data_IF_079801789289
#
_entry.id   IF_079801789289
#
_cell.length_a   1.000
_cell.length_b   1.000
_cell.length_c   1.000
_cell.angle_alpha   90.00
_cell.angle_beta   90.00
_cell.angle_gamma   90.00
#
_symmetry.space_group_name_H-M   'P 1'
#
loop_
_entity.id
_entity.type
_entity.pdbx_description
1 polymer ?
#
# COMPACT_ATOMS: atom_id res chain seq x y z
N UNK A 1 7.75 8.49 7.73
CA UNK A 1 7.49 8.81 6.17
C UNK A 1 6.16 9.34 6.01
N UNK A 2 6.57 10.23 4.22
CA UNK A 2 5.49 11.09 4.31
C UNK A 2 4.22 10.19 3.94
N UNK A 3 3.38 10.78 4.50
CA UNK A 3 1.64 10.28 4.52
C UNK A 3 0.87 10.95 3.21
N UNK A 4 1.43 12.11 3.19
CA UNK A 4 0.58 12.47 1.88
C UNK A 4 0.66 12.15 0.30
N UNK A 5 -0.25 11.90 -0.05
CA UNK A 5 0.08 11.42 -1.68
C UNK A 5 -0.03 12.27 -2.61
N UNK A 6 0.23 13.65 -2.56
CA UNK A 6 0.49 14.40 -3.75
C UNK A 6 1.72 14.40 -4.51
N UNK A 7 1.23 14.22 -5.82
CA UNK A 7 2.78 13.86 -6.77
C UNK A 7 3.42 15.42 -6.94
N UNK A 8 2.60 16.75 -7.13
CA UNK A 8 3.37 17.67 -6.82
C UNK A 8 4.48 17.73 -5.99
N UNK A 9 4.91 16.70 -4.99
CA UNK A 9 5.77 16.94 -3.83
C UNK A 9 7.51 15.86 -4.58
N UNK A 10 6.91 15.74 -6.02
CA UNK A 10 8.39 14.83 -6.57
C UNK A 10 8.63 15.42 -7.67
N UNK A 11 9.79 15.96 -7.69
CA UNK A 11 10.42 16.77 -9.18
C UNK A 11 11.07 15.84 -9.80
N UNK A 12 10.96 15.62 -10.93
CA UNK A 12 11.78 14.52 -12.08
C UNK A 12 12.42 15.70 -12.69
N UNK A 13 14.29 15.53 -12.31
CA UNK A 13 15.03 16.73 -13.80
C UNK A 13 15.09 15.45 -14.51
N UNK A 14 14.76 15.68 -15.58
CA UNK A 14 15.26 15.16 -17.20
C UNK A 14 16.51 15.65 -17.29
N UNK A 15 17.65 16.89 -16.91
CA UNK A 15 18.63 16.74 -17.39
C UNK A 15 19.62 16.11 -16.67
N UNK A 16 18.99 15.72 -15.67
CA UNK A 16 19.89 14.93 -14.61
C UNK A 16 20.28 13.60 -15.86
N UNK A 17 19.69 13.28 -16.81
CA UNK A 17 20.32 12.20 -18.17
C UNK A 17 21.88 12.63 -18.30
N UNK A 18 22.58 14.51 -18.37
CA UNK A 18 23.34 13.93 -18.83
C UNK A 18 24.53 14.37 -17.91
N UNK A 19 24.18 13.74 -16.50
CA UNK A 19 25.30 13.70 -15.71
C UNK A 19 24.82 12.79 -14.54
N UNK A 20 24.79 11.71 -15.07
CA UNK A 20 23.75 10.58 -14.42
C UNK A 20 25.26 10.13 -13.20
N UNK A 21 25.49 10.50 -12.29
CA UNK A 21 26.08 10.06 -11.20
C UNK A 21 25.58 8.45 -10.98
N UNK A 22 26.57 7.42 -11.19
CA UNK A 22 26.69 5.75 -11.73
C UNK A 22 25.30 5.64 -12.30
N UNK A 23 24.86 6.37 -13.17
CA UNK A 23 23.23 5.37 -14.13
C UNK A 23 22.12 5.74 -13.07
N UNK A 24 21.92 6.31 -12.64
CA UNK A 24 20.77 6.19 -11.76
C UNK A 24 19.93 7.71 -12.35
N UNK A 25 18.51 7.70 -12.43
CA UNK A 25 17.44 8.95 -12.42
C UNK A 25 17.23 9.49 -10.74
N UNK A 26 17.59 10.81 -10.96
CA UNK A 26 17.21 11.59 -9.85
C UNK A 26 15.50 11.98 -9.63
N UNK A 27 15.52 11.72 -8.59
CA UNK A 27 13.77 11.99 -8.27
C UNK A 27 13.74 12.88 -6.77
N UNK A 28 13.70 14.46 -6.95
CA UNK A 28 14.20 15.35 -6.25
C UNK A 28 12.50 15.43 -5.09
N UNK A 29 12.37 15.31 -3.55
CA UNK A 29 12.12 15.10 -2.64
C UNK A 29 11.71 16.73 -2.31
N UNK A 30 10.88 17.11 -2.85
CA UNK A 30 10.25 18.83 -2.53
C UNK A 30 9.69 19.32 -0.62
N UNK A 31 8.75 17.90 -0.67
CA UNK A 31 7.90 18.34 0.36
C UNK A 31 7.74 16.99 1.49
N UNK A 32 8.34 17.31 3.02
CA UNK A 32 8.27 16.33 3.74
C UNK A 32 7.55 16.48 5.02
N UNK A 33 6.38 17.62 4.63
CA UNK A 33 5.04 18.25 5.25
C UNK A 33 4.31 16.37 5.53
N UNK A 34 3.40 16.35 6.61
CA UNK A 34 2.83 15.52 6.90
C UNK A 34 3.44 14.06 7.08
N UNK A 35 4.77 14.41 7.51
CA UNK A 35 5.31 13.23 7.43
C UNK A 35 5.02 12.32 8.75
N UNK A 36 5.02 11.14 9.08
CA UNK A 36 4.68 10.38 10.49
C UNK A 36 5.80 9.89 10.42
N UNK A 37 6.37 9.21 12.15
CA UNK A 37 6.78 8.28 12.55
C UNK A 37 5.52 7.03 12.56
N UNK A 38 6.51 5.70 12.68
CA UNK A 38 5.27 4.03 12.77
C UNK A 38 6.21 3.67 13.81
N UNK A 39 5.53 3.17 14.86
CA UNK A 39 6.58 2.40 16.15
C UNK A 39 6.73 0.57 15.18
N UNK A 40 7.53 -0.12 15.67
CA UNK A 40 8.02 -1.32 15.38
C UNK A 40 6.92 -1.79 15.37
N UNK A 41 6.31 -2.28 16.17
CA UNK A 41 4.81 -2.81 16.49
C UNK A 41 4.43 -2.79 15.73
N UNK A 42 3.39 -1.46 15.52
CA UNK A 42 3.00 -1.51 13.71
C UNK A 42 3.25 -1.99 12.39
N UNK A 43 4.25 -1.51 12.28
CA UNK A 43 4.92 -1.88 11.12
C UNK A 43 5.33 -3.65 11.16
N UNK A 44 5.40 -3.94 12.21
CA UNK A 44 5.42 -5.95 12.38
C UNK A 44 3.96 -6.23 11.87
N UNK A 45 3.01 -5.52 12.63
CA UNK A 45 1.87 -6.00 12.08
C UNK A 45 1.10 -5.74 10.85
N UNK A 46 1.83 -4.83 10.10
CA UNK A 46 1.23 -4.10 9.27
C UNK A 46 1.81 -5.20 7.76
N UNK A 47 2.88 -5.50 7.97
CA UNK A 47 3.78 -6.34 7.14
C UNK A 47 3.46 -8.16 6.89
N UNK A 48 3.07 -8.53 8.45
CA UNK A 48 1.82 -9.68 9.01
C UNK A 48 0.96 -9.35 7.83
N UNK A 49 0.57 -8.46 8.13
CA UNK A 49 -1.20 -8.26 7.22
C UNK A 49 -0.97 -8.63 5.53
N UNK A 50 -0.09 -7.88 5.18
CA UNK A 50 0.51 -7.72 3.82
C UNK A 50 0.79 -9.09 3.12
N UNK A 51 1.88 -9.48 4.67
CA UNK A 51 2.30 -11.44 3.89
C UNK A 51 0.86 -12.05 3.54
N UNK A 52 -0.07 -11.86 4.90
CA UNK A 52 -1.55 -12.78 4.90
C UNK A 52 -1.86 -12.69 3.76
N UNK A 53 -1.70 -11.27 2.95
CA UNK A 53 -2.93 -10.97 1.78
C UNK A 53 -2.61 -11.95 0.79
N UNK A 54 -0.63 -12.00 0.57
CA UNK A 54 0.00 -13.06 -0.45
C UNK A 54 0.16 -14.18 -0.34
N UNK A 55 0.01 -14.82 0.33
CA UNK A 55 0.20 -16.35 0.79
C UNK A 55 -1.46 -16.78 0.47
N UNK A 56 -2.39 -15.69 0.51
CA UNK A 56 -4.02 -15.83 0.24
C UNK A 56 -4.44 -16.62 1.69
N UNK A 57 -3.99 -16.14 3.16
CA UNK A 57 -4.21 -16.75 4.22
C UNK A 57 -5.58 -15.36 4.62
N UNK A 58 -6.76 -15.90 4.44
CA UNK A 58 -8.08 -15.21 4.85
C UNK A 58 -8.10 -15.18 6.81
N UNK A 59 -7.78 -16.01 7.20
CA UNK A 59 -7.88 -16.39 8.45
C UNK A 59 -6.95 -15.07 9.16
N UNK A 60 -4.85 -15.16 8.79
CA UNK A 60 -4.02 -14.46 8.91
C UNK A 60 -4.31 -12.83 8.44
N UNK A 61 -5.00 -12.71 7.55
CA UNK A 61 -5.50 -11.28 7.12
C UNK A 61 -6.49 -10.69 7.79
N UNK A 62 -7.61 -11.46 8.42
CA UNK A 62 -8.83 -10.94 9.18
C UNK A 62 -7.99 -10.71 10.41
N UNK A 63 -7.42 -11.83 11.02
CA UNK A 63 -6.52 -11.57 12.54
C UNK A 63 -5.67 -10.29 12.35
N UNK A 64 -4.63 -10.17 11.61
CA UNK A 64 -3.74 -8.74 11.40
C UNK A 64 -4.78 -7.61 11.12
N UNK A 65 -5.58 -7.45 10.47
CA UNK A 65 -6.66 -6.42 9.97
C UNK A 65 -7.50 -5.82 11.36
N UNK A 66 -7.77 -6.99 12.13
CA UNK A 66 -8.53 -6.33 13.59
C UNK A 66 -7.34 -5.83 14.35
N UNK A 67 -5.98 -6.38 14.42
CA UNK A 67 -4.96 -6.02 15.26
C UNK A 67 -4.49 -4.99 15.08
N UNK A 68 -4.32 -4.26 13.28
CA UNK A 68 -3.95 -2.86 12.90
C UNK A 68 -4.98 -1.58 13.42
N UNK A 69 -6.28 -2.58 13.92
CA UNK A 69 -7.69 -1.74 14.21
C UNK A 69 -8.31 -1.02 12.44
N UNK A 70 -7.72 -1.81 11.52
CA UNK A 70 -9.36 -1.90 10.22
C UNK A 70 -10.41 -2.52 10.50
N UNK A 71 -10.46 -3.60 11.00
CA UNK A 71 -11.43 -4.12 11.61
C UNK A 71 -11.83 -4.46 13.51
N UNK A 72 -13.05 -3.76 14.15
CA UNK A 72 -12.97 -4.37 15.19
C UNK A 72 -13.58 -5.42 15.65
N UNK A 73 -13.69 -6.79 14.80
CA UNK A 73 -14.11 -7.86 15.20
C UNK A 73 -15.76 -8.08 14.84
N UNK A 74 -16.51 -7.12 15.02
CA UNK A 74 -17.98 -7.16 14.87
C UNK A 74 -18.60 -6.99 13.70
N UNK A 75 -17.83 -6.69 12.44
CA UNK A 75 -18.00 -6.54 11.63
C UNK A 75 -18.64 -7.25 10.88
N UNK A 76 -20.16 -7.12 10.09
CA UNK A 76 -20.72 -7.47 9.39
C UNK A 76 -19.98 -8.91 8.05
N UNK A 77 -20.00 -9.99 7.76
CA UNK A 77 -19.14 -10.64 6.59
C UNK A 77 -19.48 -10.01 5.61
N UNK A 78 -20.51 -9.51 5.28
CA UNK A 78 -20.52 -8.41 4.01
C UNK A 78 -19.15 -7.16 3.99
N UNK A 79 -19.00 -6.89 5.47
CA UNK A 79 -17.94 -5.74 5.55
C UNK A 79 -16.42 -6.43 5.83
N UNK A 80 -16.07 -7.77 6.07
CA UNK A 80 -15.36 -8.34 6.31
C UNK A 80 -14.69 -9.12 4.90
N UNK A 81 -15.70 -9.37 4.34
CA UNK A 81 -15.37 -9.59 3.18
C UNK A 81 -15.13 -8.78 1.67
N UNK A 82 -15.72 -7.33 1.61
CA UNK A 82 -15.25 -6.09 1.33
C UNK A 82 -13.85 -6.13 1.03
N UNK A 83 -13.81 -5.94 2.80
CA UNK A 83 -12.41 -4.95 3.56
C UNK A 83 -10.85 -6.22 2.80
N UNK A 84 -10.89 -7.18 2.88
CA UNK A 84 -10.31 -8.68 2.51
C UNK A 84 -10.12 -8.73 1.05
N UNK A 85 -11.18 -8.82 0.27
CA UNK A 85 -11.22 -8.29 -1.03
C UNK A 85 -10.17 -6.93 -1.43
N UNK A 86 -10.43 -5.81 -0.67
CA UNK A 86 -9.51 -5.06 -1.22
C UNK A 86 -8.02 -4.61 -0.80
N UNK A 87 -8.19 -5.76 0.26
CA UNK A 87 -6.22 -6.25 0.61
C UNK A 87 -6.17 -6.82 -0.75
N UNK A 88 -6.77 -8.18 -1.29
CA UNK A 88 -6.67 -9.04 -1.84
C UNK A 88 -5.87 -8.57 -3.28
N UNK A 89 -6.62 -7.25 -3.88
CA UNK A 89 -6.56 -6.68 -4.95
C UNK A 89 -5.30 -5.75 -5.13
N UNK A 90 -4.96 -5.22 -3.51
CA UNK A 90 -3.71 -5.13 -3.46
C UNK A 90 -2.59 -5.76 -3.92
N UNK A 91 -2.62 -6.78 -3.14
CA UNK A 91 -1.39 -8.03 -2.99
C UNK A 91 -1.34 -8.30 -4.72
N UNK A 92 -2.06 -8.89 -5.59
CA UNK A 92 -1.62 -8.83 -6.74
C UNK A 92 -0.80 -8.40 -7.56
N UNK A 93 -0.76 -7.17 -7.07
CA UNK A 93 0.65 -6.23 -7.69
C UNK A 93 1.37 -6.94 -7.19
N UNK A 94 1.74 -7.01 -5.57
CA UNK A 94 3.02 -7.61 -5.10
C UNK A 94 3.35 -9.07 -5.36
N UNK A 95 2.03 -9.42 -6.14
CA UNK A 95 2.64 -11.07 -6.31
C UNK A 95 2.94 -10.99 -7.74
N UNK A 96 3.18 -10.26 -8.86
CA UNK A 96 3.49 -10.74 -9.95
C UNK A 96 4.91 -9.73 -10.29
N UNK A 97 5.83 -10.41 -10.59
CA UNK A 97 7.36 -10.64 -11.10
C UNK A 97 7.54 -8.76 -11.59
N UNK A 98 6.29 -8.82 -12.89
CA UNK A 98 6.16 -7.08 -13.39
C UNK A 98 4.83 -6.75 -13.44
N UNK A 99 4.07 -5.97 -12.87
CA UNK A 99 2.60 -5.02 -12.75
C UNK A 99 2.55 -4.47 -13.77
N UNK A 100 2.21 -3.86 -14.50
CA UNK A 100 1.58 -3.28 -15.20
C UNK A 100 0.41 -2.46 -14.76
N UNK A 101 0.28 -1.16 -14.12
CA UNK A 101 -0.23 -0.54 -13.40
C UNK A 101 -1.01 0.40 -14.67
N UNK A 102 -0.78 0.34 -16.14
CA UNK A 102 -1.41 0.45 -17.35
C UNK A 102 -2.66 -0.02 -17.53
N UNK A 103 -2.40 -1.46 -17.98
CA UNK A 103 -2.90 -2.19 -18.10
C UNK A 103 -4.21 -3.02 -17.72
N UNK A 104 -4.39 -2.82 -16.14
CA UNK A 104 -5.12 -3.71 -14.97
C UNK A 104 -5.84 -2.83 -14.86
N UNK A 105 -7.16 -2.98 -14.27
CA UNK A 105 -8.00 -2.48 -13.98
C UNK A 105 -7.92 -2.33 -11.82
N UNK A 106 -6.85 -2.26 -11.94
CA UNK A 106 -6.83 -2.36 -9.82
C UNK A 106 -7.87 -1.24 -9.09
N UNK A 107 -7.51 -0.33 -10.03
CA UNK A 107 -8.24 1.27 -9.29
C UNK A 107 -9.71 1.42 -9.16
N UNK A 108 -10.16 0.71 -9.96
CA UNK A 108 -11.88 0.47 -10.70
C UNK A 108 -11.95 -0.93 -9.60
N UNK A 109 -11.37 -1.41 -9.73
CA UNK A 109 -11.55 -2.88 -8.24
C UNK A 109 -11.22 -2.56 -7.02
N UNK A 110 -10.59 -1.79 -6.84
CA UNK A 110 -10.71 -1.25 -4.96
C UNK A 110 -11.45 0.16 -5.17
N UNK A 111 -12.34 0.83 -6.48
CA UNK A 111 -13.75 1.77 -5.72
C UNK A 111 -14.42 0.46 -5.78
N UNK A 112 -14.76 -0.50 -6.41
CA UNK A 112 -16.12 -1.27 -6.44
C UNK A 112 -16.41 -1.54 -4.80
N UNK A 113 -15.21 -1.47 -3.77
CA UNK A 113 -15.56 -1.95 -2.99
C UNK A 113 -15.51 -1.11 -1.87
N UNK A 114 -14.97 0.43 -1.92
CA UNK A 114 -15.34 1.18 -1.33
C UNK A 114 -16.81 1.88 -0.58
N UNK A 115 -17.60 1.41 -1.58
CA UNK A 115 -19.11 1.88 -1.27
C UNK A 115 -19.84 0.81 0.01
N UNK A 116 -19.52 -0.44 -0.13
CA UNK A 116 -19.25 -1.48 0.93
C UNK A 116 -19.21 -1.28 1.85
N UNK A 117 -17.36 -0.77 1.99
CA UNK A 117 -17.01 -0.84 2.97
C UNK A 117 -17.29 0.97 3.80
N UNK A 118 -17.52 1.55 2.90
CA UNK A 118 -18.01 3.28 3.67
C UNK A 118 -19.67 2.81 4.24
N UNK A 119 -20.19 2.15 3.98
CA UNK A 119 -22.21 2.16 4.11
C UNK A 119 -21.81 0.76 5.77
N UNK A 120 -20.65 0.22 5.93
CA UNK A 120 -20.84 -0.48 6.52
C UNK A 120 -19.72 -1.17 7.99
N UNK A 121 -18.97 -0.17 7.72
CA UNK A 121 -17.55 0.28 8.76
C UNK A 121 -18.39 0.39 10.04
N UNK A 122 -17.87 0.28 11.26
CA UNK A 122 -18.34 0.61 12.19
C UNK A 122 -18.13 1.69 13.00
N UNK A 123 -16.60 1.46 12.67
CA UNK A 123 -15.36 2.81 13.23
C UNK A 123 -14.40 2.79 12.27
N UNK A 124 -14.51 4.44 12.09
CA UNK A 124 -13.39 4.46 11.74
C UNK A 124 -11.74 4.11 12.04
N UNK A 125 -11.03 3.32 11.32
CA UNK A 125 -9.44 2.96 11.45
C UNK A 125 -8.43 4.24 11.96
N UNK A 126 -7.31 3.85 13.32
CA UNK A 126 -6.62 4.19 13.48
C UNK A 126 -5.92 5.43 12.54
N UNK A 127 -5.34 6.53 12.78
CA UNK A 127 -4.90 8.17 12.13
C UNK A 127 -3.91 7.22 11.58
N UNK A 128 -2.96 5.99 12.24
CA UNK A 128 -1.81 5.57 11.41
C UNK A 128 -1.95 4.73 10.75
N UNK A 129 -2.97 3.93 10.78
CA UNK A 129 -3.81 2.95 9.74
C UNK A 129 -3.89 3.41 8.33
N UNK A 130 -4.58 4.61 8.75
CA UNK A 130 -5.08 5.14 7.27
C UNK A 130 -4.61 6.25 6.64
N UNK A 131 -3.17 6.84 7.26
CA UNK A 131 -2.44 7.64 6.50
C UNK A 131 -1.85 6.65 5.90
N UNK A 132 -1.31 5.14 6.59
CA UNK A 132 -0.06 4.88 5.49
C UNK A 132 -1.20 4.05 4.11
N UNK A 133 -2.18 3.66 4.41
CA UNK A 133 -3.57 3.18 2.98
C UNK A 133 -3.67 4.41 2.08
N UNK A 134 -3.68 5.47 2.55
CA UNK A 134 -3.53 6.68 2.07
C UNK A 134 -2.12 7.03 1.12
N UNK A 135 -1.32 6.54 1.62
CA UNK A 135 0.25 6.77 1.12
C UNK A 135 0.27 5.67 -0.24
N UNK A 136 -0.07 4.68 0.02
CA UNK A 136 -0.28 3.52 -1.21
C UNK A 136 -1.19 3.36 -1.86
N UNK A 137 -2.69 3.93 -1.85
CA UNK A 137 -3.52 4.39 -2.79
C UNK A 137 -3.22 5.56 -3.47
N UNK A 138 -2.41 6.32 -3.02
CA UNK A 138 -1.71 7.59 -3.83
C UNK A 138 -1.20 7.31 -4.83
N UNK A 139 0.14 6.35 -4.70
CA UNK A 139 1.51 5.88 -5.36
C UNK A 139 0.73 5.43 -6.01
N UNK A 140 -0.09 4.18 -6.20
CA UNK A 140 -0.88 3.06 -6.93
C UNK A 140 -1.74 3.95 -8.15
N UNK A 141 -2.21 4.55 -7.90
CA UNK A 141 -2.75 6.42 -8.42
C UNK A 141 -2.05 6.53 -9.62
N UNK A 142 -0.81 7.11 -8.91
CA UNK A 142 0.33 7.99 -9.75
C UNK A 142 0.92 6.85 -10.62
N UNK A 143 0.88 5.34 -10.28
CA UNK A 143 1.35 4.72 -11.33
C UNK A 143 0.60 3.99 -12.33
N UNK A 144 -0.58 4.12 -12.19
CA UNK A 144 -2.00 4.10 -13.13
C UNK A 144 -2.16 5.16 -14.33
N UNK A 145 -2.03 6.35 -13.34
CA UNK A 145 -1.87 7.47 -14.43
C UNK A 145 -0.25 7.30 -15.72
N UNK A 146 0.67 7.12 -14.82
CA UNK A 146 2.12 7.27 -15.08
C UNK A 146 1.96 5.91 -16.25
N UNK A 147 1.33 5.03 -16.43
CA UNK A 147 0.53 3.64 -17.46
C UNK A 147 2.04 3.11 -16.71
N UNK A 148 1.99 2.87 -15.60
CA UNK A 148 3.87 2.33 -15.50
C UNK A 148 3.75 0.94 -14.88
N UNK A 149 5.06 0.12 -15.64
CA UNK A 149 5.32 -1.43 -15.32
C UNK A 149 6.52 -0.84 -14.41
N UNK A 150 5.75 -2.30 -12.92
CA UNK A 150 6.67 -1.87 -11.60
C UNK A 150 7.15 -3.20 -11.65
N UNK A 151 8.54 -3.33 -10.83
CA UNK A 151 8.55 -4.93 -10.30
C UNK A 151 8.37 -4.98 -8.60
N UNK A 152 7.04 -5.04 -8.53
CA UNK A 152 6.32 -5.25 -7.31
C UNK A 152 6.67 -6.16 -6.16
N UNK A 153 6.47 -7.42 -6.96
CA UNK A 153 7.60 -8.31 -5.88
C UNK A 153 8.44 -8.65 -5.19
N UNK A 154 9.48 -7.96 -6.52
CA UNK A 154 11.21 -8.06 -6.05
C UNK A 154 11.33 -6.90 -5.55
N UNK A 155 10.97 -5.75 -5.45
CA UNK A 155 10.59 -4.73 -4.44
C UNK A 155 10.13 -5.09 -3.02
N UNK A 156 9.35 -6.04 -3.10
CA UNK A 156 9.00 -6.28 -1.52
C UNK A 156 9.98 -7.37 -0.93
N UNK A 157 10.14 -8.28 -1.61
CA UNK A 157 11.00 -9.11 -1.53
C UNK A 157 12.26 -8.92 -0.51
N UNK A 158 12.88 -7.76 -1.55
CA UNK A 158 14.17 -7.06 -1.28
C UNK A 158 13.76 -6.40 0.27
N UNK A 159 12.56 -5.74 0.40
CA UNK A 159 12.56 -4.92 1.99
C UNK A 159 11.98 -6.20 2.79
N UNK A 160 11.26 -7.17 2.89
CA UNK A 160 11.43 -8.13 3.69
C UNK A 160 12.41 -9.16 3.68
N UNK A 161 13.57 -8.77 2.87
CA UNK A 161 14.99 -9.73 3.23
C UNK A 161 15.46 -8.73 4.41
N UNK A 162 15.89 -7.51 4.22
CA UNK A 162 16.38 -6.67 5.02
C UNK A 162 15.28 -6.05 6.45
N UNK A 163 14.50 -6.81 6.42
CA UNK A 163 13.49 -6.47 7.40
C UNK A 163 13.68 -7.08 8.97
N UNK A 164 13.69 -6.66 9.53
CA UNK A 164 13.61 -8.03 10.82
C UNK A 164 12.26 -7.58 12.01
N UNK A 165 11.92 -8.95 12.04
CA UNK A 165 10.92 -8.46 12.91
C UNK A 165 10.96 -8.72 14.33
N UNK A 166 10.33 -7.96 15.21
CA UNK A 166 10.13 -8.41 16.92
C UNK A 166 9.60 -9.53 17.25
N UNK A 167 10.48 -9.91 18.18
CA UNK A 167 9.72 -11.44 18.65
C UNK A 167 8.71 -11.52 19.57
#
# INVERSE_FOLDING_TARGET
MQSDPNWANYYYDSSSHQVAINNYFQLHLLDFGATRTYTKSFVDTYLKLINSAMDNDLKKLIFFSRQIGFLTGEESEVMENAHCDSIMILAEALRSPMFDFGGQDITKRIAKTLPTMMRNRLTPPPEQTYSLHRKMAGIFMLFCELKAVVPCSIIFDSIKAGYRFDI
#
